data_IF_371726062110
#
_entry.id   IF_371726062110
#
_cell.length_a   1.000
_cell.length_b   1.000
_cell.length_c   1.000
_cell.angle_alpha   90.00
_cell.angle_beta   90.00
_cell.angle_gamma   90.00
#
_symmetry.space_group_name_H-M   'P 1'
#
loop_
_entity.id
_entity.type
_entity.pdbx_description
1 polymer ?
#
# COMPACT_ATOMS: atom_id res chain seq x y z
N UNK A 1 -18.09 -30.50 -33.59
CA UNK A 1 -18.60 -30.20 -31.92
C UNK A 1 -17.28 -29.26 -31.79
N UNK A 2 -17.49 -28.51 -31.58
CA UNK A 2 -16.49 -26.90 -31.40
C UNK A 2 -16.91 -26.12 -30.25
N UNK A 3 -17.21 -26.86 -29.44
CA UNK A 3 -17.87 -25.87 -27.84
C UNK A 3 -16.94 -26.10 -26.92
N UNK A 4 -15.75 -26.86 -26.68
CA UNK A 4 -15.11 -27.48 -25.91
C UNK A 4 -13.75 -26.13 -26.17
N UNK A 5 -13.15 -25.79 -27.33
CA UNK A 5 -11.91 -25.00 -27.27
C UNK A 5 -12.13 -23.22 -26.32
N UNK A 6 -13.45 -23.43 -26.91
CA UNK A 6 -13.96 -21.49 -26.55
C UNK A 6 -14.01 -21.76 -25.11
N UNK A 7 -14.90 -22.64 -24.64
CA UNK A 7 -14.90 -22.95 -22.80
C UNK A 7 -13.68 -22.52 -21.83
N UNK A 8 -12.47 -23.20 -22.65
CA UNK A 8 -11.11 -23.10 -22.38
C UNK A 8 -10.39 -21.90 -22.38
N UNK A 9 -10.60 -21.34 -23.38
CA UNK A 9 -10.14 -19.90 -23.93
C UNK A 9 -10.53 -18.87 -23.37
N UNK A 10 -12.00 -19.09 -22.59
CA UNK A 10 -12.78 -18.47 -21.03
C UNK A 10 -12.04 -18.43 -19.95
N UNK A 11 -11.99 -20.15 -19.73
CA UNK A 11 -11.30 -20.16 -18.68
C UNK A 11 -9.86 -20.08 -18.44
N UNK A 12 -9.05 -19.90 -18.99
CA UNK A 12 -7.63 -19.63 -19.27
C UNK A 12 -7.52 -17.64 -19.43
N UNK A 13 -8.65 -17.61 -19.70
CA UNK A 13 -8.65 -16.08 -20.24
C UNK A 13 -9.20 -15.66 -17.91
N UNK A 14 -10.06 -16.27 -17.58
CA UNK A 14 -10.54 -15.80 -16.59
C UNK A 14 -9.42 -16.49 -15.01
N UNK A 15 -8.64 -17.15 -15.38
CA UNK A 15 -7.26 -17.70 -15.12
C UNK A 15 -5.90 -16.88 -14.96
N UNK A 16 -6.05 -16.23 -16.45
CA UNK A 16 -4.83 -14.99 -16.86
C UNK A 16 -5.52 -13.79 -16.97
N UNK A 17 -6.58 -13.62 -15.71
CA UNK A 17 -6.23 -12.45 -15.00
C UNK A 17 -5.37 -12.26 -13.99
N UNK A 18 -4.11 -12.01 -15.26
CA UNK A 18 -2.45 -12.13 -14.26
C UNK A 18 -2.50 -11.15 -13.21
N UNK A 19 -2.68 -11.50 -11.71
CA UNK A 19 -3.11 -10.68 -10.52
C UNK A 19 -2.24 -8.93 -11.04
N UNK A 20 -3.05 -7.91 -10.90
CA UNK A 20 -2.03 -7.24 -11.33
C UNK A 20 -0.71 -6.95 -10.22
N UNK A 21 0.23 -6.44 -10.99
CA UNK A 21 1.44 -6.33 -10.06
C UNK A 21 0.98 -5.92 -8.44
N UNK A 22 0.00 -5.15 -8.42
CA UNK A 22 -0.49 -4.51 -7.02
C UNK A 22 -1.19 -5.15 -6.41
N UNK A 23 -1.72 -6.34 -6.66
CA UNK A 23 -2.67 -6.97 -6.06
C UNK A 23 -1.97 -8.49 -5.54
N UNK A 24 -0.92 -8.53 -6.27
CA UNK A 24 0.62 -9.64 -5.82
C UNK A 24 0.99 -8.93 -4.83
N UNK A 25 1.58 -8.08 -4.70
CA UNK A 25 2.24 -7.12 -3.98
C UNK A 25 1.33 -6.64 -2.43
N UNK A 26 -0.16 -6.78 -2.13
CA UNK A 26 -1.13 -6.87 -1.25
C UNK A 26 -1.12 -8.07 -1.00
N UNK A 27 -1.32 -8.78 -1.75
CA UNK A 27 -1.47 -10.68 -1.08
C UNK A 27 0.19 -11.35 -0.23
N UNK A 28 1.46 -10.73 -0.39
CA UNK A 28 2.66 -10.63 -0.06
C UNK A 28 2.92 -9.74 0.91
N UNK A 29 2.70 -8.74 1.15
CA UNK A 29 2.73 -7.88 2.54
C UNK A 29 1.63 -7.42 3.06
N UNK A 30 0.47 -7.11 2.38
CA UNK A 30 -0.55 -6.47 3.22
C UNK A 30 -1.69 -7.75 2.98
N UNK A 31 -1.98 -8.69 3.59
CA UNK A 31 -3.01 -9.36 3.37
C UNK A 31 -4.70 -9.63 3.35
N UNK A 32 -4.14 -8.40 4.84
CA UNK A 32 -5.24 -8.10 5.29
C UNK A 32 -6.05 -6.72 5.12
N UNK A 33 -5.35 -6.11 3.76
CA UNK A 33 -6.02 -5.17 3.39
C UNK A 33 -7.08 -5.12 2.48
N UNK A 34 -8.31 -4.44 2.89
CA UNK A 34 -9.66 -4.72 1.47
C UNK A 34 -9.27 -2.99 0.52
N UNK A 35 -8.53 -3.08 -0.20
CA UNK A 35 -8.52 -1.72 -1.14
C UNK A 35 -8.83 -1.83 -2.11
N UNK A 36 -9.24 -0.96 -3.06
CA UNK A 36 -9.69 -1.33 -4.46
C UNK A 36 -8.18 -1.21 -5.54
N UNK A 37 -8.66 -1.92 -6.46
CA UNK A 37 -7.59 -1.81 -7.37
C UNK A 37 -7.04 -0.51 -7.91
N UNK A 38 -7.76 0.80 -7.95
CA UNK A 38 -6.80 1.87 -8.23
C UNK A 38 -6.03 2.45 -6.67
N UNK A 39 -6.47 2.11 -5.89
CA UNK A 39 -5.94 2.06 -4.52
C UNK A 39 -4.85 1.47 -4.50
N UNK A 40 -4.54 0.45 -4.55
CA UNK A 40 -4.13 -0.75 -4.42
C UNK A 40 -2.60 0.05 -5.18
N UNK A 41 -2.98 0.18 -6.57
CA UNK A 41 -1.84 0.70 -7.64
C UNK A 41 -1.38 2.39 -7.22
N UNK A 42 -2.28 2.93 -6.56
CA UNK A 42 -1.49 3.56 -6.03
C UNK A 42 -0.39 3.60 -4.94
N UNK A 43 -1.31 2.77 -3.83
CA UNK A 43 -0.30 2.33 -2.79
C UNK A 43 1.10 1.66 -3.24
N UNK A 44 0.96 1.13 -4.38
CA UNK A 44 2.17 0.20 -4.70
C UNK A 44 3.14 1.48 -5.47
N UNK A 45 2.87 2.49 -5.91
CA UNK A 45 3.95 3.75 -6.26
C UNK A 45 4.33 3.83 -5.64
N UNK A 46 3.91 4.00 -4.32
CA UNK A 46 4.94 4.65 -2.67
C UNK A 46 5.59 3.65 -2.23
N UNK A 47 5.24 2.68 -2.38
CA UNK A 47 5.79 1.37 -1.62
C UNK A 47 7.61 1.48 -1.53
N UNK A 48 7.78 1.36 -2.38
CA UNK A 48 9.55 1.78 -2.27
C UNK A 48 9.85 2.87 -1.69
N UNK A 49 9.21 4.21 -1.35
CA UNK A 49 9.84 5.15 -0.73
C UNK A 49 8.97 5.19 0.62
N UNK A 50 8.24 3.90 1.17
CA UNK A 50 7.73 3.93 2.51
C UNK A 50 8.81 3.03 3.05
N UNK A 51 9.28 1.86 2.23
CA UNK A 51 10.26 1.11 2.65
C UNK A 51 11.75 1.85 2.72
N UNK A 52 11.95 2.36 2.12
CA UNK A 52 13.35 3.38 2.30
C UNK A 52 13.36 4.07 3.23
N UNK A 53 11.93 4.31 3.53
CA UNK A 53 12.07 5.68 5.40
C UNK A 53 11.91 4.48 6.26
N UNK A 54 11.82 3.28 6.14
CA UNK A 54 11.83 1.91 7.33
C UNK A 54 10.24 1.96 7.29
N UNK A 55 9.21 1.99 6.66
CA UNK A 55 7.74 2.00 6.86
C UNK A 55 7.55 0.46 6.81
N UNK A 56 7.20 -0.22 7.81
CA UNK A 56 6.69 -1.79 7.89
C UNK A 56 5.24 -2.34 7.29
N UNK A 57 5.22 -2.33 6.11
CA UNK A 57 3.52 -2.66 5.75
C UNK A 57 3.24 -3.58 6.50
N UNK A 58 3.34 -4.56 6.52
CA UNK A 58 3.08 -5.72 7.46
C UNK A 58 2.76 -5.56 8.81
N UNK A 59 2.25 -4.83 8.96
CA UNK A 59 1.69 -4.23 10.87
C UNK A 59 0.61 -4.17 10.93
N UNK A 60 -0.03 -4.30 11.32
CA UNK A 60 -1.36 -4.73 11.79
C UNK A 60 -2.38 -3.82 11.64
N UNK A 61 -1.47 -2.70 12.56
CA UNK A 61 -2.23 -1.49 12.68
C UNK A 61 -2.41 -0.23 11.53
N UNK A 62 -1.27 -0.33 11.16
CA UNK A 62 -0.98 0.15 9.31
C UNK A 62 -2.17 -0.30 8.58
N UNK A 63 -2.45 -1.77 8.70
CA UNK A 63 -3.16 -2.34 7.67
C UNK A 63 -4.66 -1.98 7.96
N UNK A 64 -4.69 -2.01 9.05
CA UNK A 64 -6.10 -1.60 9.64
C UNK A 64 -6.68 -0.14 9.85
N UNK A 65 -5.49 0.95 10.03
CA UNK A 65 -5.61 2.32 9.49
C UNK A 65 -5.90 2.49 8.08
N UNK A 66 -5.37 1.37 6.88
CA UNK A 66 -5.25 1.52 5.85
C UNK A 66 -7.18 1.09 5.05
N UNK A 67 -7.35 0.07 5.71
CA UNK A 67 -8.53 -0.21 5.32
C UNK A 67 -10.12 1.05 6.21
N UNK A 68 -9.39 1.45 7.47
CA UNK A 68 -10.05 2.56 8.04
C UNK A 68 -10.19 3.67 7.16
N UNK A 69 -9.44 4.24 6.92
CA UNK A 69 -9.20 5.22 5.90
C UNK A 69 -8.51 5.25 4.43
N UNK A 70 -9.27 4.53 3.77
CA UNK A 70 -9.04 4.25 2.63
C UNK A 70 -8.92 6.03 1.44
N UNK A 71 -9.46 6.58 1.65
CA UNK A 71 -9.70 7.99 1.51
C UNK A 71 -8.43 8.96 1.33
N UNK A 72 -8.21 8.76 2.79
CA UNK A 72 -7.01 9.72 2.98
C UNK A 72 -5.12 9.50 2.85
N UNK A 73 -5.69 8.12 2.71
CA UNK A 73 -4.51 7.57 2.06
C UNK A 73 -3.34 8.16 1.35
N UNK A 74 -3.58 8.48 0.37
CA UNK A 74 -3.04 9.40 -0.88
C UNK A 74 -2.11 10.37 0.23
N UNK A 75 -3.07 11.80 0.92
CA UNK A 75 -2.40 12.62 1.16
C UNK A 75 -1.91 11.98 2.57
N UNK A 76 -2.25 11.12 3.80
CA UNK A 76 -1.21 10.61 4.21
C UNK A 76 0.19 10.73 4.57
N UNK A 77 0.31 9.51 3.09
CA UNK A 77 1.32 9.30 2.36
C UNK A 77 2.63 10.36 2.25
N UNK A 78 1.76 11.12 1.24
CA UNK A 78 2.97 12.34 0.59
C UNK A 78 3.05 13.21 2.18
N UNK A 79 2.25 13.12 3.32
CA UNK A 79 2.36 14.52 4.40
C UNK A 79 3.75 13.16 5.31
N UNK A 80 3.79 12.10 5.01
CA UNK A 80 4.51 10.78 6.18
C UNK A 80 5.93 11.38 4.86
N UNK A 81 6.41 11.29 3.84
CA UNK A 81 7.64 11.33 3.19
C UNK A 81 7.57 12.73 3.39
N UNK A 82 6.65 14.26 3.30
CA UNK A 82 7.69 15.25 3.30
C UNK A 82 8.26 15.33 4.70
N UNK A 83 7.34 14.67 5.89
CA UNK A 83 7.60 14.97 6.96
C UNK A 83 9.23 14.07 7.27
N UNK A 84 9.44 12.85 6.52
CA UNK A 84 10.59 11.84 6.49
C UNK A 84 11.61 12.93 5.64
N UNK A 85 11.34 13.70 4.87
CA UNK A 85 12.37 14.99 4.41
C UNK A 85 12.84 15.67 4.68
N UNK A 86 12.09 16.32 5.71
CA UNK A 86 12.46 17.23 6.68
C UNK A 86 13.48 16.83 8.04
N UNK A 87 13.09 15.62 8.27
CA UNK A 87 14.03 14.85 9.62
C UNK A 87 15.04 14.11 8.83
N UNK A 88 15.24 14.14 7.44
CA UNK A 88 16.51 14.10 7.17
C UNK A 88 17.41 15.20 7.13
N UNK A 89 16.68 16.34 6.36
CA UNK A 89 17.31 17.63 6.36
C UNK A 89 18.25 18.18 7.72
N UNK A 90 17.31 17.34 8.80
CA UNK A 90 17.85 18.01 10.39
C UNK A 90 18.58 16.79 10.64
N UNK A 91 19.12 15.89 9.69
CA UNK A 91 20.19 15.05 10.37
C UNK A 91 19.45 14.06 11.29
N UNK A 92 18.26 13.67 11.30
CA UNK A 92 17.41 12.93 12.03
C UNK A 92 16.89 12.09 11.27
N UNK A 93 16.64 10.81 11.53
CA UNK A 93 16.24 9.59 11.10
C UNK A 93 14.94 8.83 12.10
N UNK A 94 13.70 8.67 11.41
CA UNK A 94 13.21 7.60 11.91
C UNK A 94 13.48 6.36 13.12
N UNK A 95 13.62 6.71 14.39
CA UNK A 95 14.44 5.59 15.35
C UNK A 95 13.85 4.02 15.46
N UNK A 96 14.28 3.34 14.43
CA UNK A 96 14.38 1.71 14.77
C UNK A 96 13.38 1.05 14.51
N UNK A 97 12.43 1.29 15.01
CA UNK A 97 10.92 0.06 14.81
C UNK A 97 9.88 0.77 15.11
N UNK A 98 9.36 1.75 15.33
CA UNK A 98 8.21 2.65 15.92
C UNK A 98 7.46 3.59 15.57
N UNK A 99 8.21 4.51 14.83
CA UNK A 99 8.63 5.90 14.86
C UNK A 99 7.73 6.23 12.70
N UNK A 100 7.94 5.57 12.24
CA UNK A 100 8.25 5.64 10.81
C UNK A 100 6.37 5.29 10.27
N UNK A 101 6.50 3.64 10.91
CA UNK A 101 5.16 3.14 10.69
C UNK A 101 4.01 3.41 11.54
N UNK A 102 4.12 4.00 12.90
CA UNK A 102 3.08 4.66 13.70
C UNK A 102 3.12 6.21 12.81
N UNK A 103 3.94 6.92 12.27
CA UNK A 103 3.58 8.43 11.80
C UNK A 103 2.56 8.01 10.81
N UNK A 104 2.63 7.02 9.89
CA UNK A 104 2.01 7.02 8.91
C UNK A 104 0.39 6.31 9.28
N UNK A 105 0.46 5.43 10.40
CA UNK A 105 -0.48 4.95 11.05
C UNK A 105 -1.50 6.53 11.46
N UNK A 106 -0.92 6.96 12.29
CA UNK A 106 -1.29 8.81 12.95
C UNK A 106 -1.54 9.51 11.69
N UNK A 107 -0.61 9.75 10.46
CA UNK A 107 -1.55 10.78 9.37
C UNK A 107 -2.95 10.18 8.71
N UNK A 108 -2.96 8.71 8.75
CA UNK A 108 -4.55 8.44 7.88
C UNK A 108 -5.08 8.33 9.17
N UNK A 109 -5.23 8.36 10.57
CA UNK A 109 -6.24 8.17 11.20
C UNK A 109 -6.64 9.70 11.66
N UNK A 110 -5.78 10.89 11.30
CA UNK A 110 -5.96 11.84 12.02
C UNK A 110 -6.43 12.85 10.27
N UNK A 111 -5.93 12.26 9.29
CA UNK A 111 -6.39 12.69 7.58
C UNK A 111 -5.24 14.32 7.47
N UNK A 112 -4.24 13.63 7.56
CA UNK A 112 -2.79 14.55 7.53
C UNK A 112 -2.73 15.08 5.85
N UNK A 113 -2.69 16.01 5.91
CA UNK A 113 -2.69 16.68 4.09
C UNK A 113 -1.06 17.21 4.69
N UNK A 114 -0.20 17.15 2.89
CA UNK A 114 0.72 17.62 3.08
C UNK A 114 1.18 19.16 3.07
#
# INVERSE_FOLDING_TARGET
>A
MSYRIQEIDRIVREAYCSKSPAIEMRDRFMPNVDLDEEQLELFAQYVAALQGIGINLQDERLQDALNAYPYNMEAAIQAVLEYAQVLQQKHQDFQDQYHATNCLTKALREGWKP
#
